data_IF_825288943600
#
_entry.id   IF_825288943600
#
_cell.length_a   1.000
_cell.length_b   1.000
_cell.length_c   1.000
_cell.angle_alpha   90.00
_cell.angle_beta   90.00
_cell.angle_gamma   90.00
#
_symmetry.space_group_name_H-M   'P 1'
#
loop_
_entity.id
_entity.type
_entity.pdbx_description
1 polymer ?
#
# COMPACT_ATOMS: atom_id res chain seq x y z
N UNK A 1 15.82 13.05 -1.07
CA UNK A 1 15.87 11.76 -0.64
C UNK A 1 14.24 12.03 -0.34
N UNK A 2 13.03 11.22 -0.48
CA UNK A 2 11.86 11.25 -0.03
C UNK A 2 11.15 10.23 0.43
N UNK A 3 11.90 10.21 1.62
CA UNK A 3 11.28 9.60 3.31
C UNK A 3 10.74 8.42 3.51
N UNK A 4 11.06 7.20 3.44
CA UNK A 4 10.48 5.77 3.85
C UNK A 4 9.70 5.98 5.03
N UNK A 5 9.62 6.99 6.29
CA UNK A 5 8.58 7.33 6.79
C UNK A 5 7.36 7.83 6.43
N UNK A 6 7.54 8.77 5.16
CA UNK A 6 6.50 8.99 4.68
C UNK A 6 5.24 8.16 3.95
N UNK A 7 6.21 7.12 3.29
CA UNK A 7 5.56 6.34 2.73
C UNK A 7 4.66 5.36 3.75
N UNK A 8 5.53 4.84 4.74
CA UNK A 8 5.11 4.11 6.01
C UNK A 8 3.57 4.98 6.93
N UNK A 9 3.79 6.30 6.84
CA UNK A 9 2.34 7.49 7.16
C UNK A 9 1.47 7.31 6.13
N UNK A 10 1.43 7.02 4.96
CA UNK A 10 0.59 7.02 3.85
C UNK A 10 -0.19 5.92 3.71
N UNK A 11 0.91 4.74 4.19
CA UNK A 11 0.45 3.11 3.95
C UNK A 11 -1.14 3.14 5.24
N UNK A 12 -0.42 3.47 6.50
CA UNK A 12 -1.21 3.34 7.54
C UNK A 12 -2.36 4.15 7.33
N UNK A 13 -2.49 5.41 6.54
CA UNK A 13 -3.65 6.08 6.68
C UNK A 13 -4.68 5.72 5.65
N UNK A 14 -4.09 5.00 4.65
CA UNK A 14 -4.75 4.25 3.27
C UNK A 14 -5.19 3.19 3.93
N UNK A 15 -4.89 2.10 4.89
CA UNK A 15 -5.58 1.19 5.31
C UNK A 15 -6.54 1.51 6.12
N UNK A 16 -6.37 2.49 6.84
CA UNK A 16 -7.34 3.23 8.07
C UNK A 16 -8.72 3.25 7.19
N UNK A 17 -8.36 3.99 6.11
CA UNK A 17 -9.38 4.74 5.23
C UNK A 17 -10.43 3.37 4.42
N UNK A 18 -9.21 2.15 4.61
CA UNK A 18 -9.93 1.15 3.76
C UNK A 18 -10.60 -0.13 4.80
N UNK A 19 -9.91 -0.18 6.31
CA UNK A 19 -10.55 -1.35 7.31
C UNK A 19 -11.82 -1.60 6.93
N UNK A 20 -12.46 -0.54 6.10
CA UNK A 20 -14.28 -1.71 6.57
C UNK A 20 -14.53 -2.42 5.25
N UNK A 21 -13.59 -2.61 4.63
CA UNK A 21 -13.78 -4.03 3.45
C UNK A 21 -13.21 -5.18 3.23
N UNK A 22 -12.57 -5.40 4.41
CA UNK A 22 -11.50 -6.73 4.79
C UNK A 22 -10.07 -6.14 4.68
N UNK A 23 -9.34 -6.95 5.29
CA UNK A 23 -7.74 -7.45 4.63
C UNK A 23 -7.20 -6.48 3.25
N UNK A 24 -6.71 -5.64 3.04
CA UNK A 24 -6.15 -5.54 1.52
C UNK A 24 -4.93 -6.15 1.08
N UNK A 25 -5.05 -6.39 -0.03
CA UNK A 25 -4.32 -6.89 -0.75
C UNK A 25 -3.11 -6.15 -0.93
N UNK A 26 -1.43 -6.22 -0.59
CA UNK A 26 -0.33 -5.38 -1.19
C UNK A 26 -0.70 -5.32 -3.21
N UNK A 27 -1.13 -6.28 -3.62
CA UNK A 27 -1.27 -5.81 -5.08
C UNK A 27 -2.20 -4.54 -5.65
N UNK A 28 -3.43 -4.84 -4.63
CA UNK A 28 -3.73 -3.50 -5.00
C UNK A 28 -3.17 -2.20 -4.03
N UNK A 29 -2.84 -2.73 -3.76
CA UNK A 29 -2.30 -1.38 -2.90
C UNK A 29 -0.64 -0.59 -3.82
N UNK A 30 -0.31 -1.68 -4.11
CA UNK A 30 0.91 -0.75 -5.15
C UNK A 30 0.32 -0.31 -6.52
N UNK A 31 -0.93 -0.60 -6.96
CA UNK A 31 -1.56 -0.42 -8.16
C UNK A 31 -1.96 1.54 -7.73
N UNK A 32 -2.69 1.36 -6.74
CA UNK A 32 -3.06 2.77 -5.96
C UNK A 32 -1.71 3.68 -5.59
N UNK A 33 -0.54 3.24 -5.23
CA UNK A 33 0.88 3.78 -5.16
C UNK A 33 1.61 4.35 -6.19
N UNK A 34 1.52 3.40 -6.87
CA UNK A 34 2.30 3.19 -8.61
C UNK A 34 1.50 4.44 -9.65
N UNK A 35 0.56 4.56 -9.16
CA UNK A 35 0.15 5.94 -10.07
C UNK A 35 -0.86 5.24 -11.27
N UNK A 36 -0.30 4.18 -11.58
CA UNK A 36 -0.77 3.13 -12.54
C UNK A 36 -2.13 2.77 -12.65
N UNK A 37 -2.92 3.56 -13.10
CA UNK A 37 -4.65 3.50 -13.41
C UNK A 37 -4.75 1.81 -13.97
N UNK A 38 -5.25 1.16 -13.46
CA UNK A 38 -5.42 -0.25 -14.52
C UNK A 38 -6.53 0.39 -15.39
N UNK A 39 -5.93 0.26 -17.03
CA UNK A 39 -6.73 0.81 -18.12
C UNK A 39 -7.64 -0.15 -18.23
N UNK A 40 -9.23 -0.16 -18.03
CA UNK A 40 -10.21 -0.67 -17.98
C UNK A 40 -10.87 -1.55 -19.06
N UNK A 41 -10.05 -1.00 -20.19
CA UNK A 41 -9.82 -1.95 -21.52
C UNK A 41 -9.19 -2.80 -21.97
N UNK A 42 -7.92 -2.84 -21.15
CA UNK A 42 -7.31 -4.45 -20.87
C UNK A 42 -8.08 -5.83 -21.14
N UNK A 43 -8.67 -5.86 -21.96
CA UNK A 43 -9.25 -7.56 -22.19
C UNK A 43 -7.76 -8.55 -22.28
N UNK A 44 -8.01 -9.40 -21.71
CA UNK A 44 -7.14 -11.08 -21.80
C UNK A 44 -6.00 -10.66 -22.79
N UNK A 45 -6.41 -10.21 -23.90
CA UNK A 45 -5.66 -10.30 -25.49
C UNK A 45 -4.81 -9.37 -25.42
N UNK A 46 -4.62 -8.11 -24.95
CA UNK A 46 -4.26 -6.90 -24.75
C UNK A 46 -2.52 -6.73 -24.31
N UNK A 47 -1.80 -8.14 -23.78
CA UNK A 47 -0.43 -8.39 -22.49
C UNK A 47 0.68 -8.59 -23.80
N UNK A 48 0.83 -7.41 -24.98
CA UNK A 48 1.57 -7.15 -25.65
C UNK A 48 2.01 -5.49 -26.11
N UNK A 49 1.61 -4.90 -24.90
CA UNK A 49 1.85 -3.28 -24.79
C UNK A 49 1.99 -2.92 -23.80
N UNK A 50 1.97 -3.37 -22.30
CA UNK A 50 2.24 -2.59 -21.49
C UNK A 50 3.86 -2.75 -21.02
N UNK A 51 4.10 -1.14 -21.17
CA UNK A 51 5.26 -0.78 -21.26
C UNK A 51 6.56 -1.37 -20.55
N UNK A 52 7.08 -2.17 -20.40
CA UNK A 52 8.49 -2.85 -19.62
C UNK A 52 8.75 -2.01 -18.15
N UNK A 53 8.55 -0.49 -18.43
CA UNK A 53 8.80 0.13 -17.61
C UNK A 53 7.64 0.36 -16.61
N UNK A 54 6.18 0.30 -16.99
CA UNK A 54 5.16 -0.06 -15.90
C UNK A 54 5.20 -1.11 -15.46
N UNK A 55 5.73 -2.34 -15.72
CA UNK A 55 6.42 -3.35 -14.99
C UNK A 55 7.32 -2.88 -14.19
N UNK A 56 8.12 -2.58 -14.12
CA UNK A 56 9.18 -2.44 -13.12
C UNK A 56 9.20 -1.54 -12.21
N UNK A 57 8.28 -0.26 -13.26
CA UNK A 57 7.44 1.16 -11.19
C UNK A 57 6.45 0.05 -10.49
N UNK A 58 5.58 -0.48 -11.11
CA UNK A 58 4.59 -2.00 -10.21
C UNK A 58 5.68 -2.93 -9.48
N UNK A 59 6.47 -3.41 -10.00
CA UNK A 59 6.90 -3.98 -8.90
C UNK A 59 7.84 -3.79 -8.34
N UNK A 60 8.89 -2.69 -8.45
CA UNK A 60 9.43 -1.48 -7.33
C UNK A 60 8.41 -0.82 -6.23
N UNK A 61 7.75 -0.38 -6.71
CA UNK A 61 6.64 -0.35 -5.31
C UNK A 61 6.05 -1.33 -4.77
N UNK A 62 5.55 -2.21 -5.06
CA UNK A 62 4.91 -4.01 -4.60
C UNK A 62 6.41 -4.34 -3.37
N UNK A 63 7.74 -4.29 -4.09
CA UNK A 63 8.74 -4.45 -3.19
C UNK A 63 8.85 -3.25 -1.97
N UNK A 64 8.79 -2.13 -2.23
CA UNK A 64 9.21 -1.30 -1.62
C UNK A 64 7.73 -1.11 0.27
N UNK A 65 6.52 -1.62 -0.97
CA UNK A 65 5.59 -1.50 0.33
C UNK A 65 5.78 -2.95 1.34
N UNK A 66 5.93 -4.33 0.81
CA UNK A 66 6.39 -5.30 1.16
C UNK A 66 7.33 -5.20 1.80
N UNK A 67 8.25 -4.02 2.42
CA UNK A 67 9.05 -3.48 3.33
C UNK A 67 9.09 -3.15 4.39
N UNK A 68 7.72 -2.04 3.79
CA UNK A 68 7.32 -1.13 4.91
C UNK A 68 6.43 -1.86 5.69
N UNK A 69 5.67 -2.95 5.06
CA UNK A 69 4.67 -3.77 5.96
C UNK A 69 5.21 -4.74 6.38
N UNK A 70 6.20 -4.91 6.14
CA UNK A 70 7.04 -5.80 7.20
C UNK A 70 7.49 -5.23 8.59
N UNK A 71 8.34 -3.97 7.96
CA UNK A 71 8.64 -3.06 8.96
C UNK A 71 7.04 -2.76 9.87
N UNK A 72 6.07 -2.57 9.53
CA UNK A 72 4.95 -2.13 10.08
C UNK A 72 4.28 -3.29 10.96
N UNK A 73 4.18 -4.54 10.75
CA UNK A 73 4.51 -5.66 11.48
C UNK A 73 5.31 -5.85 12.70
N UNK A 74 6.40 -6.02 12.39
CA UNK A 74 7.76 -5.87 13.20
C UNK A 74 7.34 -4.91 14.34
N UNK A 75 6.72 -3.74 13.74
CA UNK A 75 6.58 -2.58 15.19
C UNK A 75 5.13 -2.80 15.60
N UNK A 76 4.15 -3.72 15.45
CA UNK A 76 3.14 -4.42 16.05
C UNK A 76 1.57 -3.28 15.12
N UNK A 77 2.03 -2.76 14.44
CA UNK A 77 1.04 -1.92 13.76
C UNK A 77 0.18 -2.23 12.80
N UNK A 78 0.62 -3.58 12.35
CA UNK A 78 -0.23 -4.08 10.96
C UNK A 78 0.06 -5.61 11.18
N UNK A 79 -1.06 -6.63 10.99
CA UNK A 79 -0.99 -8.24 10.84
C UNK A 79 -0.77 -7.99 9.38
N UNK A 80 0.32 -9.35 8.99
CA UNK A 80 0.03 -9.55 7.90
C UNK A 80 -0.53 -10.92 7.72
N UNK A 81 -1.57 -11.02 7.11
CA UNK A 81 -2.08 -12.65 6.65
C UNK A 81 -1.65 -12.87 5.06
N UNK A 82 -1.43 -14.12 4.91
CA UNK A 82 -1.35 -14.67 3.76
C UNK A 82 0.13 -15.34 3.48
N UNK A 83 0.17 -16.10 2.48
CA UNK A 83 1.56 -16.57 1.99
C UNK A 83 2.29 -15.67 1.32
N UNK A 84 3.49 -15.86 1.26
CA UNK A 84 4.67 -15.16 0.52
C UNK A 84 4.95 -15.88 -0.79
N UNK A 85 4.23 -16.82 -0.77
CA UNK A 85 4.36 -17.70 -2.01
C UNK A 85 3.12 -17.32 -3.06
N UNK A 86 1.66 -16.72 -2.80
CA UNK A 86 0.90 -16.40 -3.46
C UNK A 86 0.63 -15.05 -3.14
N UNK A 87 1.19 -14.03 -4.17
CA UNK A 87 0.99 -12.64 -4.54
C UNK A 87 -0.18 -11.96 -3.99
N UNK A 88 -1.12 -12.64 -3.05
CA UNK A 88 -2.00 -12.26 -2.04
C UNK A 88 -2.02 -12.34 -0.53
N UNK A 89 -0.57 -11.17 -0.38
CA UNK A 89 -0.60 -10.93 1.26
C UNK A 89 -1.20 -10.02 1.31
N UNK A 90 -1.72 -10.04 2.71
CA UNK A 90 -3.08 -8.64 2.75
C UNK A 90 -2.76 -8.49 4.12
N UNK A 91 -2.98 -7.26 4.42
CA UNK A 91 -2.63 -6.25 5.55
C UNK A 91 -3.76 -6.14 6.17
N UNK A 92 -3.55 -5.99 7.50
CA UNK A 92 -4.80 -5.12 8.58
C UNK A 92 -4.09 -4.65 9.40
N UNK A 93 -4.64 -3.90 9.99
CA UNK A 93 -4.10 -2.77 11.24
C UNK A 93 -4.65 -3.53 12.61
N UNK A 94 -3.50 -3.33 13.00
CA UNK A 94 -3.68 -3.75 15.37
C UNK A 94 -4.42 -2.38 15.52
N UNK A 95 -4.82 -2.52 16.37
CA UNK A 95 -4.90 -1.28 17.73
C UNK A 95 -4.33 -0.61 17.66
N UNK A 96 -2.96 -0.93 17.66
CA UNK A 96 -1.71 0.22 17.98
C UNK A 96 -1.44 0.70 16.54
N UNK A 97 -1.64 0.24 15.42
CA UNK A 97 -1.62 0.71 14.21
C UNK A 97 -2.68 1.68 13.74
N UNK A 98 -3.89 1.29 14.23
CA UNK A 98 -5.09 2.00 13.98
C UNK A 98 -4.76 3.76 14.86
N UNK A 99 -4.35 3.66 16.41
CA UNK A 99 -4.53 4.87 16.72
C UNK A 99 -3.33 5.62 15.80
N UNK A 100 -2.17 4.95 15.55
CA UNK A 100 -0.91 5.27 14.69
C UNK A 100 -1.52 6.33 13.82
N UNK A 101 -2.02 5.40 12.43
CA UNK A 101 -2.93 6.01 11.32
C UNK A 101 -3.58 7.64 12.10
N UNK A 102 -4.67 7.51 12.98
CA UNK A 102 -5.55 8.39 13.50
C UNK A 102 -4.08 9.49 13.39
N UNK A 103 -3.55 9.41 14.36
CA UNK A 103 -2.52 10.50 14.52
C UNK A 103 -1.78 11.35 13.25
N UNK A 104 -1.38 10.39 11.94
CA UNK A 104 -0.81 10.76 11.26
C UNK A 104 -2.22 11.20 10.51
N UNK A 105 -3.00 10.49 9.97
CA UNK A 105 -4.12 11.42 9.39
C UNK A 105 -4.70 13.01 9.78
N UNK A 106 -4.76 13.03 11.29
CA UNK A 106 -4.49 14.21 11.60
C UNK A 106 -3.21 14.90 11.96
N UNK A 107 -2.31 15.12 11.44
CA UNK A 107 -1.01 15.45 11.16
C UNK A 107 -0.90 16.12 9.86
N UNK A 108 -1.66 15.40 8.64
CA UNK A 108 -1.85 15.33 7.09
C UNK A 108 -2.58 16.23 7.44
N UNK A 109 -3.98 16.53 7.79
CA UNK A 109 -5.40 17.28 7.91
C UNK A 109 -4.27 19.16 8.62
N UNK A 110 -3.90 18.87 9.38
CA UNK A 110 -3.15 20.50 9.99
C UNK A 110 -2.29 20.53 8.20
N UNK A 111 -1.33 20.16 8.20
CA UNK A 111 -0.46 20.58 6.65
C UNK A 111 -1.40 21.13 5.98
N UNK A 112 -2.71 20.36 5.34
CA UNK A 112 -3.26 20.68 4.28
C UNK A 112 -3.89 22.39 4.85
N UNK A 113 -4.19 22.99 5.74
CA UNK A 113 -4.89 24.42 6.21
C UNK A 113 -3.87 25.27 6.26
N UNK A 114 -2.41 25.11 5.87
CA UNK A 114 -1.61 25.96 6.26
C UNK A 114 -1.10 26.50 4.61
#
# INVERSE_FOLDING_TARGET
MKNESGLASEVLIYLLQNQARSPIDISLLAEDFSGARPNPLVGRDLLRGVSQDETAEHESMRQRLTRVLEELEERGLVELAGSLVVATRRARLTPSGRARAEVCLAERRKRAIR
#
